data_IF_389952605605
#
_entry.id   IF_389952605605
#
_cell.length_a   1.000
_cell.length_b   1.000
_cell.length_c   1.000
_cell.angle_alpha   90.00
_cell.angle_beta   90.00
_cell.angle_gamma   90.00
#
_symmetry.space_group_name_H-M   'P 1'
#
loop_
_entity.id
_entity.type
_entity.pdbx_description
1 polymer ?
#
# COMPACT_ATOMS: atom_id res chain seq x y z
N UNK A 1 -10.65 -3.23 2.11
CA UNK A 1 -10.23 -4.37 1.49
C UNK A 1 -9.66 -4.08 0.04
N UNK A 2 -8.37 -4.35 -0.86
CA UNK A 2 -8.20 -3.64 -2.26
C UNK A 2 -7.45 -5.26 -2.47
N UNK A 3 -6.78 -5.02 -3.60
CA UNK A 3 -6.30 -6.46 -4.22
C UNK A 3 -4.52 -5.99 -4.57
N UNK A 4 -4.59 -4.30 -4.69
CA UNK A 4 -3.25 -4.11 -4.73
C UNK A 4 -2.59 -3.70 -6.50
N UNK A 5 -4.08 -3.93 -7.24
CA UNK A 5 -4.08 -3.34 -8.50
C UNK A 5 -4.31 -1.89 -8.83
N UNK A 6 -3.27 -0.93 -8.82
CA UNK A 6 -3.69 -0.17 -9.06
C UNK A 6 -4.32 0.34 -9.91
N UNK A 7 -5.32 0.97 -9.64
CA UNK A 7 -6.94 1.53 -11.28
C UNK A 7 -6.25 2.91 -11.53
N UNK A 8 -5.49 3.61 -11.29
CA UNK A 8 -4.97 5.20 -11.97
C UNK A 8 -4.09 6.30 -10.68
N UNK A 9 -3.92 7.01 -10.65
CA UNK A 9 -2.97 7.84 -9.89
C UNK A 9 -3.99 9.09 -10.56
N UNK A 10 -3.23 10.02 -9.34
CA UNK A 10 -3.78 11.11 -8.80
C UNK A 10 -2.49 11.87 -8.37
N UNK A 11 -3.05 13.88 -8.33
CA UNK A 11 -2.07 14.45 -8.25
C UNK A 11 -2.28 15.11 -6.72
N UNK A 12 -1.56 15.39 -5.91
CA UNK A 12 -2.13 15.90 -4.44
C UNK A 12 -1.90 17.36 -4.86
N UNK A 13 -3.12 17.44 -4.64
CA UNK A 13 -3.61 19.48 -4.79
C UNK A 13 -3.53 20.27 -3.92
N UNK A 14 -3.54 19.89 -2.31
CA UNK A 14 -3.75 20.72 -1.48
C UNK A 14 -3.38 19.80 -0.26
N UNK A 15 -2.37 20.15 1.24
CA UNK A 15 -2.63 19.91 1.99
C UNK A 15 -2.78 20.92 3.08
N UNK A 16 -3.38 20.80 3.96
CA UNK A 16 -4.34 21.36 4.74
C UNK A 16 -3.94 20.95 6.34
N UNK A 17 -3.18 21.51 7.01
CA UNK A 17 -3.30 21.34 8.58
C UNK A 17 -4.25 21.60 8.93
N UNK A 18 -4.78 20.07 9.98
CA UNK A 18 -6.08 20.76 11.20
C UNK A 18 -5.75 19.97 12.07
N UNK A 19 -6.41 20.26 13.39
CA UNK A 19 -6.22 20.26 14.51
C UNK A 19 -5.74 18.49 15.18
N UNK A 20 -6.38 17.91 14.54
CA UNK A 20 -6.73 16.19 14.46
C UNK A 20 -5.32 15.45 13.05
N UNK A 21 -4.78 16.52 12.51
CA UNK A 21 -4.14 15.38 11.58
C UNK A 21 -4.13 16.49 10.30
N UNK A 22 -4.27 15.70 9.02
CA UNK A 22 -3.95 16.47 7.36
C UNK A 22 -5.33 15.88 6.97
N UNK A 23 -5.83 17.17 6.12
CA UNK A 23 -6.53 17.05 5.02
C UNK A 23 -6.14 17.20 3.87
N UNK A 24 -6.00 16.24 3.29
CA UNK A 24 -5.28 15.82 1.86
C UNK A 24 -6.64 16.29 0.47
N UNK A 25 -6.22 16.86 0.02
CA UNK A 25 -7.19 17.45 -1.72
C UNK A 25 -5.84 16.33 -2.79
N UNK A 26 -7.21 15.63 -3.65
CA UNK A 26 -6.12 15.11 -4.77
C UNK A 26 -6.85 15.37 -5.86
N UNK A 27 -6.72 15.48 -6.83
CA UNK A 27 -7.32 15.58 -8.20
C UNK A 27 -6.85 13.71 -9.01
N UNK A 28 -7.74 12.91 -9.23
CA UNK A 28 -7.50 12.22 -10.06
C UNK A 28 -7.37 12.30 -11.94
N UNK A 29 -6.29 11.46 -11.79
CA UNK A 29 -6.10 11.37 -13.36
C UNK A 29 -7.28 10.75 -14.40
N UNK A 30 -8.12 12.11 -15.34
CA UNK A 30 -9.38 11.86 -15.70
C UNK A 30 -10.11 10.38 -16.75
N UNK A 31 -9.05 9.91 -17.04
CA UNK A 31 -8.60 8.77 -17.96
C UNK A 31 -8.64 7.47 -17.35
N UNK A 32 -8.06 7.67 -16.16
CA UNK A 32 -7.49 6.22 -15.75
C UNK A 32 -8.10 6.12 -14.66
N UNK A 33 -8.55 7.20 -13.56
CA UNK A 33 -9.53 6.30 -12.60
C UNK A 33 -10.67 6.61 -12.52
N UNK A 34 -12.03 5.89 -12.17
CA UNK A 34 -13.06 6.32 -12.21
C UNK A 34 -13.56 7.04 -11.14
N UNK A 35 -13.46 8.33 -11.08
CA UNK A 35 -13.80 8.81 -10.08
C UNK A 35 -15.23 8.99 -9.62
N UNK A 36 -16.10 9.20 -10.50
CA UNK A 36 -17.11 9.44 -10.52
C UNK A 36 -18.22 8.49 -10.28
N UNK A 37 -17.49 7.48 -10.12
CA UNK A 37 -18.70 6.15 -9.32
C UNK A 37 -18.17 6.64 -7.59
N UNK A 38 -16.77 7.48 -7.29
CA UNK A 38 -16.68 7.31 -5.66
C UNK A 38 -17.73 8.36 -4.83
N UNK A 39 -18.55 7.81 -3.68
CA UNK A 39 -19.21 8.44 -2.67
C UNK A 39 -18.36 8.64 -1.87
N UNK A 40 -18.83 9.36 -0.93
CA UNK A 40 -18.65 10.00 0.49
C UNK A 40 -18.65 9.06 1.79
N UNK A 41 -17.58 8.33 2.10
CA UNK A 41 -17.55 7.49 3.01
C UNK A 41 -17.22 6.00 2.24
N UNK A 42 -16.95 6.12 1.28
CA UNK A 42 -16.19 5.06 0.51
C UNK A 42 -14.65 5.09 0.82
N UNK A 43 -13.97 3.89 1.01
CA UNK A 43 -12.15 3.53 1.29
C UNK A 43 -11.94 3.67 -0.04
N UNK A 44 -10.58 4.19 -0.10
CA UNK A 44 -9.45 4.40 -1.40
C UNK A 44 -8.54 4.39 -0.93
N UNK A 45 -7.74 3.10 -1.47
CA UNK A 45 -6.18 3.16 -1.21
C UNK A 45 -5.34 4.08 -1.32
N UNK A 46 -4.52 4.93 -1.32
CA UNK A 46 -3.61 5.91 -1.66
C UNK A 46 -2.64 6.06 -1.26
N UNK A 47 -2.01 5.47 -2.38
CA UNK A 47 -0.38 4.65 -1.93
C UNK A 47 -0.62 3.84 -1.10
N UNK A 48 -1.54 2.91 -1.19
CA UNK A 48 -1.42 1.62 0.30
C UNK A 48 -1.95 2.01 1.49
N UNK A 49 -2.30 3.36 1.23
CA UNK A 49 -2.82 3.95 2.68
C UNK A 49 -5.13 3.44 2.83
N UNK A 50 -4.88 2.88 3.49
CA UNK A 50 -6.70 3.11 3.66
C UNK A 50 -7.64 4.42 3.70
N UNK A 51 -8.04 5.31 2.98
CA UNK A 51 -8.61 6.47 3.89
C UNK A 51 -9.61 6.43 3.31
N UNK A 52 -10.54 7.20 4.10
CA UNK A 52 -12.06 7.54 3.73
C UNK A 52 -12.13 8.87 3.32
N UNK A 53 -13.17 8.92 2.01
CA UNK A 53 -13.22 9.98 1.26
C UNK A 53 -14.34 10.76 2.17
N UNK A 54 -13.89 11.73 2.14
CA UNK A 54 -14.85 12.77 3.05
C UNK A 54 -15.30 13.86 2.14
N UNK A 55 -14.98 14.34 0.88
CA UNK A 55 -15.38 15.14 -0.18
C UNK A 55 -15.25 14.91 -1.09
N UNK A 56 -16.32 15.07 -2.46
CA UNK A 56 -16.65 14.46 -3.43
C UNK A 56 -16.73 15.89 -4.38
N UNK A 57 -15.80 16.31 -5.04
CA UNK A 57 -16.29 18.04 -6.47
C UNK A 57 -15.52 17.68 -7.21
N UNK A 58 -15.74 18.43 -8.17
CA UNK A 58 -15.60 18.50 -9.80
C UNK A 58 -13.92 18.65 -9.80
N UNK A 59 -13.16 19.37 -8.73
CA UNK A 59 -11.82 19.70 -8.82
C UNK A 59 -11.09 18.34 -8.28
N UNK A 60 -11.77 17.55 -7.43
CA UNK A 60 -11.17 16.49 -6.96
C UNK A 60 -11.81 15.63 -5.60
N UNK A 61 -11.12 14.86 -4.62
CA UNK A 61 -12.12 14.20 -3.54
C UNK A 61 -10.83 14.69 -2.56
N UNK A 62 -11.36 14.49 -1.05
CA UNK A 62 -11.04 14.80 -0.02
C UNK A 62 -10.62 13.62 0.78
N UNK A 63 -9.56 13.62 1.32
CA UNK A 63 -9.19 12.62 2.51
C UNK A 63 -8.98 13.30 4.11
N UNK A 64 -8.97 12.52 5.27
CA UNK A 64 -8.25 12.90 6.36
C UNK A 64 -7.67 12.02 6.87
N UNK A 65 -6.88 12.18 7.44
CA UNK A 65 -4.98 11.61 8.01
C UNK A 65 -5.15 11.99 9.66
N UNK A 66 -5.15 11.41 10.13
CA UNK A 66 -4.91 11.31 11.41
C UNK A 66 -3.21 11.18 11.86
N UNK A 67 -2.87 12.02 12.97
CA UNK A 67 -1.40 11.78 13.39
C UNK A 67 -0.51 10.76 12.96
N UNK A 68 -1.53 9.49 13.80
CA UNK A 68 -0.58 7.85 13.40
C UNK A 68 -0.70 7.71 12.33
N UNK A 69 -1.79 8.09 11.45
CA UNK A 69 -1.38 7.42 9.62
C UNK A 69 -0.38 8.37 9.08
N UNK A 70 0.00 9.66 9.72
CA UNK A 70 0.68 10.41 8.72
C UNK A 70 2.37 10.03 9.85
N UNK A 71 2.90 9.79 11.01
CA UNK A 71 3.71 9.25 11.48
C UNK A 71 4.34 7.81 10.92
N UNK A 72 3.06 6.93 10.65
CA UNK A 72 3.35 5.65 9.98
C UNK A 72 3.87 5.10 8.55
N UNK A 73 3.68 6.27 7.78
CA UNK A 73 3.20 6.12 6.06
C UNK A 73 4.08 7.49 5.66
N UNK A 74 4.26 6.82 4.48
CA UNK A 74 5.24 8.04 3.53
C UNK A 74 4.13 9.49 3.33
N UNK A 75 2.66 9.19 3.72
CA UNK A 75 2.05 10.67 3.40
C UNK A 75 1.60 11.76 3.87
N UNK A 76 2.86 11.87 5.58
CA UNK A 76 3.31 12.82 5.92
C UNK A 76 4.62 13.08 5.59
N UNK A 77 5.06 12.92 4.53
CA UNK A 77 6.02 13.55 3.68
C UNK A 77 5.60 13.79 1.90
N UNK A 78 4.18 14.17 1.82
CA UNK A 78 3.67 14.43 0.80
C UNK A 78 3.59 15.96 0.67
N UNK A 79 4.00 16.44 -0.86
CA UNK A 79 3.75 17.65 -1.03
C UNK A 79 2.45 18.21 -2.44
N UNK A 80 1.99 19.12 -2.28
CA UNK A 80 1.78 19.65 -3.09
C UNK A 80 2.36 19.48 -5.24
N UNK A 81 1.57 18.71 -5.95
CA UNK A 81 2.05 17.99 -7.11
C UNK A 81 2.37 16.89 -6.89
N UNK A 82 2.84 16.35 -5.84
CA UNK A 82 3.22 14.68 -5.85
C UNK A 82 2.15 13.96 -6.62
N UNK A 83 2.83 13.05 -7.08
CA UNK A 83 1.75 11.54 -7.63
C UNK A 83 1.55 10.61 -6.61
N UNK A 84 0.47 9.85 -6.77
CA UNK A 84 -0.32 9.03 -5.72
C UNK A 84 -1.03 7.96 -6.78
N UNK A 85 -0.53 6.47 -5.79
CA UNK A 85 -1.49 5.78 -6.65
C UNK A 85 -2.54 5.01 -5.76
N UNK A 86 -3.64 5.23 -6.97
CA UNK A 86 -5.33 5.20 -6.51
C UNK A 86 -5.61 3.32 -6.85
N UNK A 87 -6.08 2.83 -5.46
CA UNK A 87 -7.28 2.07 -5.71
C UNK A 87 -9.03 2.36 -5.21
N UNK A 88 -10.12 1.70 -5.78
CA UNK A 88 -10.39 1.70 -4.97
C UNK A 88 -10.62 -0.01 -4.04
N UNK A 89 -12.30 0.40 -2.88
CA UNK A 89 -12.17 -1.01 -2.89
C UNK A 89 -13.06 -2.03 -3.17
N UNK A 90 -12.45 -3.46 -3.62
CA UNK A 90 -12.61 -4.37 -3.67
C UNK A 90 -14.27 -4.67 -4.24
N UNK A 91 -15.06 -4.71 -4.88
CA UNK A 91 -16.57 -4.73 -4.90
C UNK A 91 -16.75 -6.26 -4.62
N UNK A 92 -17.83 -6.94 -3.98
CA UNK A 92 -18.14 -8.27 -3.64
C UNK A 92 -18.87 -8.63 -5.26
N UNK A 93 -17.63 -10.14 -5.60
CA UNK A 93 -17.74 -10.69 -6.65
C UNK A 93 -16.95 -10.69 -7.42
N UNK A 94 -16.35 -9.39 -7.43
CA UNK A 94 -14.99 -8.95 -8.08
C UNK A 94 -13.90 -10.13 -8.13
N UNK A 95 -12.91 -10.33 -9.01
CA UNK A 95 -12.19 -11.14 -8.81
C UNK A 95 -10.51 -10.37 -8.41
N UNK A 96 -10.25 -11.19 -7.68
CA UNK A 96 -9.16 -10.52 -6.45
C UNK A 96 -7.60 -11.09 -7.47
N UNK A 97 -7.21 -10.26 -8.48
CA UNK A 97 -6.00 -10.21 -9.26
C UNK A 97 -4.54 -10.28 -8.55
N UNK A 98 -4.31 -9.39 -7.55
CA UNK A 98 -2.93 -9.64 -7.01
C UNK A 98 -3.15 -10.52 -5.24
N UNK A 99 -3.35 -9.69 -4.60
CA UNK A 99 -3.63 -10.61 -2.84
C UNK A 99 -4.17 -9.35 -2.03
N UNK A 100 -4.21 -9.96 -1.00
CA UNK A 100 -5.07 -9.49 -0.09
C UNK A 100 -4.48 -8.35 0.68
N UNK A 101 -4.96 -6.96 0.36
CA UNK A 101 -4.74 -5.84 0.45
C UNK A 101 -5.80 -5.24 1.39
N UNK A 102 -5.14 -4.69 2.73
CA UNK A 102 -6.02 -3.94 3.33
C UNK A 102 -6.20 -2.57 3.56
N UNK A 103 -4.85 -2.29 3.36
CA UNK A 103 -4.41 -0.63 3.44
C UNK A 103 -4.19 -0.54 4.62
N UNK A 104 -3.31 -1.05 5.35
CA UNK A 104 -2.69 -0.94 6.59
C UNK A 104 -1.30 -0.98 6.78
N UNK A 105 -0.99 0.10 6.19
CA UNK A 105 0.51 -0.18 6.12
C UNK A 105 1.50 -0.31 7.49
N UNK A 106 2.39 -1.53 7.31
CA UNK A 106 3.46 -1.60 7.81
C UNK A 106 4.69 -0.78 8.30
N UNK A 107 5.25 -0.31 7.84
CA UNK A 107 6.21 0.84 7.66
C UNK A 107 6.24 1.48 6.54
N UNK A 108 7.14 2.30 6.28
CA UNK A 108 8.06 2.89 5.16
C UNK A 108 9.33 2.31 4.78
N UNK A 109 9.12 1.68 3.83
CA UNK A 109 10.72 1.74 2.71
C UNK A 109 11.24 2.53 2.28
N UNK A 110 12.91 2.81 2.11
CA UNK A 110 13.19 3.16 1.26
C UNK A 110 14.06 3.05 -0.45
N UNK A 111 13.45 3.62 -1.43
CA UNK A 111 14.34 2.95 -2.78
C UNK A 111 16.19 2.62 -2.20
N UNK A 112 16.41 1.47 -2.55
CA UNK A 112 17.64 1.38 -1.78
C UNK A 112 18.59 1.41 -3.09
N UNK A 113 18.12 0.40 -4.29
CA UNK A 113 19.05 0.52 -6.02
C UNK A 113 17.83 -0.35 -6.76
N UNK A 114 18.14 0.66 -8.50
CA UNK A 114 17.41 0.31 -9.41
C UNK A 114 17.85 -0.31 -10.51
N UNK A 115 18.25 -1.14 -10.54
CA UNK A 115 19.10 -2.00 -11.93
C UNK A 115 17.81 -2.12 -13.28
N UNK A 116 18.24 -1.71 -14.31
CA UNK A 116 18.03 -1.47 -15.07
C UNK A 116 18.13 -2.28 -16.23
N UNK A 117 17.36 -3.93 -16.65
CA UNK A 117 18.15 -4.82 -17.36
C UNK A 117 17.14 -4.63 -18.80
N UNK A 118 17.11 -4.44 -19.43
CA UNK A 118 16.40 -4.45 -20.62
C UNK A 118 15.37 -3.38 -20.33
N UNK A 119 14.04 -3.88 -20.43
CA UNK A 119 12.93 -3.35 -20.32
C UNK A 119 12.35 -3.34 -18.90
N UNK A 120 13.05 -4.38 -18.25
CA UNK A 120 12.70 -4.72 -16.86
C UNK A 120 13.37 -3.75 -16.22
N UNK A 121 12.68 -3.58 -14.77
CA UNK A 121 13.48 -3.06 -13.40
C UNK A 121 13.59 -3.99 -12.39
N UNK A 122 14.82 -4.26 -11.81
CA UNK A 122 14.89 -4.85 -10.74
C UNK A 122 14.68 -3.82 -9.68
N UNK A 123 13.91 -3.59 -8.64
CA UNK A 123 13.87 -2.77 -7.67
C UNK A 123 14.34 -3.33 -6.31
N UNK A 124 14.94 -2.49 -5.59
CA UNK A 124 15.70 -3.11 -4.03
C UNK A 124 15.00 -1.69 -2.97
N UNK A 125 14.50 -2.44 -1.68
CA UNK A 125 13.41 -1.25 -0.96
C UNK A 125 14.27 -2.16 0.16
N UNK A 126 15.09 -0.95 1.18
CA UNK A 126 15.43 -1.01 2.50
C UNK A 126 14.62 -0.71 3.30
N UNK A 127 14.52 -1.74 4.35
CA UNK A 127 13.56 -1.50 5.49
C UNK A 127 13.84 -2.18 6.94
N UNK A 128 13.29 -2.07 8.07
CA UNK A 128 13.92 -2.58 9.23
C UNK A 128 13.57 -4.27 9.04
N UNK A 129 14.36 -5.19 10.18
CA UNK A 129 14.71 -6.75 9.85
C UNK A 129 13.44 -6.95 10.27
N UNK A 130 12.59 -6.25 11.14
CA UNK A 130 11.48 -6.91 11.76
C UNK A 130 10.22 -7.12 10.66
N UNK A 131 9.99 -6.57 9.57
CA UNK A 131 9.30 -6.70 8.95
C UNK A 131 9.51 -7.62 7.83
N UNK A 132 11.38 -7.39 6.70
CA UNK A 132 11.79 -8.68 6.74
C UNK A 132 11.49 -10.00 6.78
N UNK A 133 11.75 -10.12 8.18
CA UNK A 133 11.52 -11.61 8.24
C UNK A 133 10.11 -11.86 8.80
N UNK A 134 9.09 -11.29 7.97
CA UNK A 134 7.87 -11.44 7.66
C UNK A 134 7.74 -12.27 6.12
N UNK A 135 8.51 -11.70 5.13
CA UNK A 135 8.50 -11.99 4.11
C UNK A 135 9.29 -13.35 3.59
N UNK A 136 8.63 -13.73 2.56
CA UNK A 136 9.38 -15.07 1.77
C UNK A 136 9.32 -15.14 0.60
N UNK A 137 10.57 -15.09 -0.42
CA UNK A 137 10.74 -15.51 -1.39
C UNK A 137 9.75 -15.88 -2.39
N UNK A 138 9.30 -15.43 -3.33
CA UNK A 138 7.59 -15.90 -3.80
C UNK A 138 6.74 -15.67 -3.43
N UNK A 139 6.74 -15.32 -2.18
CA UNK A 139 5.54 -14.35 -1.38
C UNK A 139 5.16 -13.04 -2.18
N UNK A 140 3.73 -12.43 -1.84
CA UNK A 140 3.40 -10.89 -1.76
C UNK A 140 3.88 -10.36 -1.19
N UNK A 141 3.94 -8.96 -1.57
CA UNK A 141 4.14 -7.49 -1.12
C UNK A 141 3.25 -6.45 -1.21
N UNK A 142 2.95 -5.09 -0.55
CA UNK A 142 2.10 -4.15 -1.27
C UNK A 142 3.31 -3.20 -1.31
N UNK A 143 3.90 -2.71 -2.35
CA UNK A 143 4.44 -1.21 -2.39
C UNK A 143 3.88 -0.16 -2.38
N UNK A 144 4.03 1.13 -2.05
CA UNK A 144 2.52 2.13 -2.22
C UNK A 144 1.07 1.85 -2.83
N UNK A 145 1.19 0.66 -2.53
CA UNK A 145 -0.55 0.18 -2.97
C UNK A 145 -0.44 -0.87 -4.30
N UNK A 146 0.43 -1.16 -4.87
CA UNK A 146 0.86 -2.20 -5.73
C UNK A 146 1.59 -3.74 -5.52
N UNK A 147 0.69 -4.41 -5.67
CA UNK A 147 0.35 -5.89 -5.11
C UNK A 147 1.59 -6.35 -6.55
N UNK A 148 3.25 -6.97 -5.37
CA UNK A 148 4.59 -7.41 -6.22
C UNK A 148 4.71 -8.72 -5.59
N UNK A 149 5.63 -9.72 -6.55
CA UNK A 149 5.89 -10.91 -6.29
C UNK A 149 7.38 -10.11 -5.32
N UNK A 150 7.84 -10.83 -4.55
CA UNK A 150 9.06 -10.46 -3.36
C UNK A 150 10.09 -11.82 -4.39
N UNK A 151 11.29 -10.93 -5.01
CA UNK A 151 11.92 -11.72 -5.69
C UNK A 151 13.28 -12.61 -4.82
N UNK A 152 14.11 -11.38 -3.96
CA UNK A 152 15.09 -11.78 -3.07
C UNK A 152 14.22 -10.85 -2.04
N UNK A 153 15.39 -11.82 -0.38
CA UNK A 153 14.54 -11.45 0.32
C UNK A 153 15.94 -11.12 1.39
N UNK A 154 16.56 -10.18 1.83
CA UNK A 154 17.78 -10.14 2.65
C UNK A 154 17.25 -9.86 4.25
N UNK A 155 17.91 -9.48 5.06
CA UNK A 155 17.55 -8.84 6.81
C UNK A 155 17.21 -7.60 6.81
N UNK A 156 17.94 -6.94 5.15
CA UNK A 156 17.41 -5.35 6.06
C UNK A 156 16.69 -4.94 4.94
N UNK A 157 16.77 -5.86 3.48
CA UNK A 157 16.14 -5.33 2.37
C UNK A 157 15.55 -6.66 1.44
N UNK A 158 14.58 -5.83 0.51
CA UNK A 158 13.89 -6.98 -0.25
C UNK A 158 14.18 -6.82 -1.90
N UNK A 159 13.52 -7.67 -2.57
CA UNK A 159 13.75 -6.94 -4.12
C UNK A 159 13.06 -7.55 -4.83
N UNK A 160 12.30 -6.72 -5.89
CA UNK A 160 10.48 -6.72 -6.70
C UNK A 160 11.17 -6.79 -8.13
N UNK A 161 10.54 -7.52 -9.57
CA UNK A 161 11.03 -7.21 -10.94
C UNK A 161 9.82 -6.41 -11.32
N UNK A 162 9.69 -5.63 -11.86
CA UNK A 162 8.90 -4.94 -12.77
C UNK A 162 8.71 -4.54 -14.05
N UNK A 163 7.71 -5.16 -14.79
CA UNK A 163 7.32 -5.53 -15.75
C UNK A 163 6.98 -3.54 -16.44
N UNK A 164 7.15 -3.47 -17.81
CA UNK A 164 6.93 -2.01 -18.37
C UNK A 164 5.70 -1.52 -17.66
N UNK A 165 4.54 -2.26 -17.98
CA UNK A 165 3.39 -1.96 -17.75
C UNK A 165 3.13 -0.84 -16.42
N UNK A 166 3.50 -1.96 -15.31
CA UNK A 166 3.57 -1.29 -13.99
C UNK A 166 4.06 -0.08 -14.02
N UNK A 167 5.25 0.20 -14.37
CA UNK A 167 6.06 1.17 -14.45
C UNK A 167 5.19 2.56 -14.64
N UNK A 168 4.62 2.13 -16.33
CA UNK A 168 3.74 3.24 -16.80
C UNK A 168 2.77 3.30 -15.76
N UNK A 169 1.81 2.85 -15.45
CA UNK A 169 0.38 3.17 -14.85
C UNK A 169 0.66 3.55 -13.26
N UNK A 170 2.12 3.43 -12.59
CA UNK A 170 2.30 3.95 -11.32
C UNK A 170 3.01 4.60 -11.28
N UNK A 171 3.26 5.30 -9.74
CA UNK A 171 4.08 5.94 -9.47
C UNK A 171 5.89 4.98 -9.16
N UNK A 172 6.05 3.81 -9.03
CA UNK A 172 7.02 3.06 -9.20
C UNK A 172 8.07 3.15 -10.60
N UNK A 173 7.16 3.75 -11.37
CA UNK A 173 8.32 4.30 -13.26
C UNK A 173 8.79 5.67 -12.68
N UNK A 174 8.51 6.91 -11.50
CA UNK A 174 8.52 8.00 -11.28
C UNK A 174 10.20 8.04 -10.17
N UNK A 175 9.62 6.64 -9.29
CA UNK A 175 10.92 7.23 -8.00
C UNK A 175 12.29 6.80 -8.58
N UNK A 176 13.20 7.43 -7.84
CA UNK A 176 14.40 7.38 -7.60
C UNK A 176 14.86 6.85 -6.13
N UNK A 177 15.99 6.55 -6.01
CA UNK A 177 17.00 6.38 -5.07
C UNK A 177 16.87 6.95 -3.72
N UNK A 178 16.51 6.69 -2.66
CA UNK A 178 16.23 7.24 -1.65
C UNK A 178 14.60 7.58 -1.67
N UNK A 179 14.01 7.42 -2.16
CA UNK A 179 12.64 7.65 -2.05
C UNK A 179 11.88 6.97 -1.14
N UNK A 180 11.00 6.83 -0.61
CA UNK A 180 10.29 6.99 0.18
C UNK A 180 9.18 5.58 -0.43
N UNK A 181 8.43 5.12 0.07
CA UNK A 181 7.50 3.79 -0.31
C UNK A 181 6.73 3.31 0.98
N UNK A 182 5.41 3.26 0.68
CA UNK A 182 4.33 2.42 1.99
C UNK A 182 4.57 0.83 1.80
N UNK A 183 4.96 0.39 2.80
CA UNK A 183 5.21 -1.28 2.84
C UNK A 183 3.93 -1.73 3.41
N UNK A 184 3.00 -2.88 3.14
CA UNK A 184 2.04 -3.90 3.44
C UNK A 184 2.42 -5.03 3.48
N UNK A 185 2.31 -5.85 4.66
CA UNK A 185 3.32 -7.58 4.13
C UNK A 185 1.74 -8.01 4.13
N UNK A 186 2.04 -9.34 3.33
CA UNK A 186 0.75 -10.22 3.25
C UNK A 186 0.33 -10.45 4.64
N UNK A 187 -0.96 -10.45 4.85
CA UNK A 187 -1.52 -10.65 5.92
C UNK A 187 -1.46 -11.29 6.41
N UNK A 188 -1.14 -12.88 5.55
CA UNK A 188 -1.34 -14.56 6.00
C UNK A 188 0.36 -14.55 6.82
N UNK A 189 1.32 -13.95 5.91
CA UNK A 189 2.42 -14.23 7.22
C UNK A 189 2.52 -13.68 8.13
N UNK A 190 1.70 -12.49 8.51
CA UNK A 190 1.59 -12.13 10.02
C UNK A 190 0.56 -13.08 10.59
N UNK A 191 -0.55 -13.75 10.63
CA UNK A 191 -0.96 -14.40 11.07
C UNK A 191 -0.37 -16.01 11.37
N UNK A 192 0.70 -15.86 9.90
CA UNK A 192 1.07 -17.08 10.89
C UNK A 192 2.48 -17.33 12.21
N UNK A 193 2.97 -16.43 11.73
CA UNK A 193 3.95 -15.89 12.56
C UNK A 193 3.15 -15.35 14.37
N UNK A 194 2.10 -14.93 14.21
CA UNK A 194 1.35 -15.13 15.83
C UNK A 194 0.97 -16.08 16.30
N UNK A 195 0.67 -17.07 15.17
CA UNK A 195 0.35 -18.59 16.06
C UNK A 195 1.66 -19.17 15.95
N UNK A 196 2.77 -19.31 15.62
CA UNK A 196 3.78 -19.59 15.91
C UNK A 196 4.70 -19.45 16.93
N UNK A 197 4.48 -17.81 17.30
CA UNK A 197 4.95 -16.95 18.29
C UNK A 197 4.49 -17.42 19.72
N UNK A 198 3.13 -18.08 20.04
CA UNK A 198 3.47 -19.02 20.93
C UNK A 198 2.56 -18.12 22.32
N UNK A 199 2.53 -16.56 21.53
CA UNK A 199 1.83 -15.63 22.18
C UNK A 199 0.17 -15.25 22.02
N UNK A 200 -0.52 -16.43 21.16
CA UNK A 200 -1.88 -16.66 21.49
C UNK A 200 -2.22 -17.74 22.54
N UNK A 201 -3.22 -16.87 23.65
CA UNK A 201 -3.56 -17.86 24.15
C UNK A 201 -4.36 -19.07 23.86
N UNK A 202 -3.62 -20.37 23.76
CA UNK A 202 -4.08 -21.58 23.00
C UNK A 202 -5.10 -22.01 23.86
N UNK A 203 -5.78 -21.50 24.88
CA UNK A 203 -7.22 -22.08 25.44
C UNK A 203 -8.06 -21.71 24.93
N UNK A 204 -8.51 -20.60 24.12
CA UNK A 204 -9.52 -20.48 23.17
C UNK A 204 -9.61 -21.64 22.14
N UNK A 205 -8.96 -22.16 21.38
CA UNK A 205 -8.82 -23.98 20.38
C UNK A 205 -8.78 -25.06 21.56
N UNK A 206 -8.69 -25.26 22.80
CA UNK A 206 -8.79 -26.43 23.27
C UNK A 206 -10.11 -26.79 23.30
N UNK A 207 -11.12 -25.51 23.86
CA UNK A 207 -12.67 -26.19 23.91
C UNK A 207 -13.36 -25.99 22.40
N UNK A 208 -13.03 -26.05 21.40
CA UNK A 208 -13.19 -26.27 20.31
C UNK A 208 -13.52 -27.50 19.67
N UNK A 209 -12.48 -28.51 20.06
CA UNK A 209 -12.00 -29.60 20.00
C UNK A 209 -12.70 -31.10 20.83
N UNK A 210 -13.50 -30.49 22.02
CA UNK A 210 -13.94 -31.25 22.65
C UNK A 210 -15.81 -31.14 22.52
N UNK A 211 -15.94 -30.16 21.55
CA UNK A 211 -17.64 -30.92 21.13
C UNK A 211 -17.94 -31.20 19.91
N UNK A 212 -18.15 -32.53 20.13
CA UNK A 212 -17.90 -33.64 19.27
C UNK A 212 -19.36 -34.37 20.09
#
# INVERSE_FOLDING_TARGET
MFTGLVEGQATVRVLKKESAGLRLTIAPDRDCFPAADVNIGDSISVCGCCLTVVRVAAEGMDFEAGEETLSRTSLGQLTEGDRINLERSLAVGARLGGHFVQGHIDGVATVDSIDRNQDWIDMWFRLPPELTQLMVPKGSVAVDGISLTLVNVESERFSVALIPHTLDVTTLGQRTVGAFVNIELDILGKYVAKLLSGEGDHSIYSDLGQRN
#
